data_IF_762029989824
#
_entry.id   IF_762029989824
#
_cell.length_a   1.000
_cell.length_b   1.000
_cell.length_c   1.000
_cell.angle_alpha   90.00
_cell.angle_beta   90.00
_cell.angle_gamma   90.00
#
_symmetry.space_group_name_H-M   'P 1'
#
loop_
_entity.id
_entity.type
_entity.pdbx_description
1 polymer ?
2 non-polymer ?
3 water ?
#
# COMPACT_ATOMS: atom_id res chain seq x y z
N UNK A 1 -1.03 -16.73 11.51
CA UNK A 1 -2.39 -16.37 12.01
C UNK A 1 -3.36 -16.14 10.85
N UNK A 2 -4.15 -15.09 10.97
CA UNK A 2 -5.12 -14.73 9.94
C UNK A 2 -4.56 -13.66 9.01
N UNK A 3 -4.74 -13.85 7.71
CA UNK A 3 -4.27 -12.89 6.73
C UNK A 3 -5.33 -11.83 6.48
N UNK A 4 -4.87 -10.61 6.22
CA UNK A 4 -5.79 -9.53 5.89
C UNK A 4 -5.71 -9.51 4.38
N UNK A 5 -6.78 -9.94 3.72
CA UNK A 5 -6.80 -9.98 2.27
C UNK A 5 -7.60 -8.82 1.69
N UNK A 6 -7.01 -8.12 0.73
CA UNK A 6 -7.70 -7.03 0.07
C UNK A 6 -8.07 -7.52 -1.32
N UNK A 7 -9.35 -7.42 -1.68
CA UNK A 7 -9.79 -7.87 -2.99
C UNK A 7 -10.97 -7.07 -3.52
N UNK A 8 -11.15 -7.08 -4.83
CA UNK A 8 -12.26 -6.38 -5.44
C UNK A 8 -13.53 -7.17 -5.19
N UNK A 9 -14.59 -6.47 -4.81
CA UNK A 9 -15.86 -7.13 -4.57
C UNK A 9 -16.39 -7.52 -5.95
N UNK A 10 -16.45 -8.83 -6.21
CA UNK A 10 -16.92 -9.32 -7.50
C UNK A 10 -18.40 -9.09 -7.76
N UNK A 11 -19.21 -9.22 -6.72
CA UNK A 11 -20.64 -9.02 -6.88
C UNK A 11 -21.32 -8.57 -5.60
N UNK A 12 -22.37 -7.77 -5.75
CA UNK A 12 -23.11 -7.27 -4.61
C UNK A 12 -24.42 -8.04 -4.40
N UNK A 13 -24.29 -9.28 -3.92
CA UNK A 13 -25.47 -10.09 -3.67
C UNK A 13 -26.04 -9.71 -2.31
N UNK A 14 -27.29 -10.10 -2.05
CA UNK A 14 -27.95 -9.80 -0.78
C UNK A 14 -27.06 -10.16 0.41
N UNK A 15 -26.26 -11.21 0.26
CA UNK A 15 -25.36 -11.66 1.33
C UNK A 15 -24.23 -10.65 1.55
N UNK A 16 -23.53 -10.31 0.47
CA UNK A 16 -22.42 -9.37 0.53
C UNK A 16 -22.89 -8.02 1.04
N UNK A 17 -24.03 -7.57 0.51
CA UNK A 17 -24.60 -6.28 0.90
C UNK A 17 -24.85 -6.26 2.39
N UNK A 18 -25.38 -7.37 2.91
CA UNK A 18 -25.67 -7.48 4.34
C UNK A 18 -24.40 -7.31 5.17
N UNK A 19 -23.32 -7.96 4.73
CA UNK A 19 -22.04 -7.86 5.43
C UNK A 19 -21.50 -6.45 5.39
N UNK A 20 -21.60 -5.80 4.23
CA UNK A 20 -21.11 -4.44 4.08
C UNK A 20 -21.89 -3.51 4.99
N UNK A 21 -23.20 -3.74 5.09
CA UNK A 21 -24.03 -2.92 5.94
C UNK A 21 -23.59 -3.07 7.40
N UNK A 22 -23.36 -4.29 7.84
CA UNK A 22 -22.92 -4.54 9.22
C UNK A 22 -21.61 -3.80 9.51
N UNK A 23 -20.66 -3.91 8.58
CA UNK A 23 -19.37 -3.23 8.72
C UNK A 23 -19.57 -1.73 8.79
N UNK A 24 -20.42 -1.23 7.90
CA UNK A 24 -20.72 0.20 7.84
C UNK A 24 -21.34 0.69 9.14
N UNK A 25 -22.37 -0.01 9.60
CA UNK A 25 -23.05 0.37 10.85
C UNK A 25 -22.11 0.31 12.05
N UNK A 26 -21.24 -0.69 12.06
CA UNK A 26 -20.28 -0.86 13.15
C UNK A 26 -19.27 0.28 13.14
N UNK A 27 -18.71 0.56 11.97
CA UNK A 27 -17.72 1.60 11.86
C UNK A 27 -18.24 3.02 12.07
N UNK A 28 -19.48 3.28 11.65
CA UNK A 28 -20.05 4.62 11.81
C UNK A 28 -20.77 4.84 13.12
N UNK A 29 -20.71 3.87 14.02
CA UNK A 29 -21.35 4.01 15.31
C UNK A 29 -20.70 5.17 16.04
N UNK A 30 -21.50 6.17 16.41
CA UNK A 30 -20.97 7.33 17.10
C UNK A 30 -20.80 8.50 16.15
N UNK A 31 -20.74 8.19 14.85
CA UNK A 31 -20.59 9.21 13.82
C UNK A 31 -21.82 9.26 12.92
N UNK A 32 -22.98 8.97 13.51
CA UNK A 32 -24.25 8.97 12.79
C UNK A 32 -24.53 10.29 12.08
N UNK A 33 -23.92 11.37 12.55
CA UNK A 33 -24.10 12.68 11.94
C UNK A 33 -23.64 12.64 10.48
N UNK A 34 -22.68 11.76 10.20
CA UNK A 34 -22.14 11.62 8.85
C UNK A 34 -22.55 10.31 8.22
N UNK A 35 -22.65 9.27 9.04
CA UNK A 35 -23.03 7.95 8.53
C UNK A 35 -24.52 7.71 8.40
N UNK A 36 -25.34 8.61 8.93
CA UNK A 36 -26.77 8.44 8.85
C UNK A 36 -27.28 7.49 9.92
N UNK A 37 -28.59 7.38 10.06
CA UNK A 37 -29.19 6.50 11.06
C UNK A 37 -29.97 5.35 10.43
N UNK A 38 -29.77 4.14 10.97
CA UNK A 38 -30.47 2.98 10.46
C UNK A 38 -29.76 2.25 9.34
N UNK A 39 -30.05 0.96 9.21
CA UNK A 39 -29.45 0.13 8.18
C UNK A 39 -29.94 0.53 6.78
N UNK A 40 -31.13 1.13 6.71
CA UNK A 40 -31.69 1.55 5.43
C UNK A 40 -30.81 2.60 4.75
N UNK A 41 -30.38 3.61 5.50
CA UNK A 41 -29.52 4.64 4.95
C UNK A 41 -28.27 3.97 4.37
N UNK A 42 -27.65 3.12 5.18
CA UNK A 42 -26.45 2.40 4.77
C UNK A 42 -26.70 1.56 3.52
N UNK A 43 -27.80 0.81 3.53
CA UNK A 43 -28.14 -0.04 2.39
C UNK A 43 -28.26 0.78 1.11
N UNK A 44 -29.00 1.88 1.17
CA UNK A 44 -29.18 2.72 -0.01
C UNK A 44 -27.88 3.38 -0.49
N UNK A 45 -27.06 3.86 0.43
CA UNK A 45 -25.82 4.50 0.01
C UNK A 45 -24.87 3.48 -0.61
N UNK A 46 -24.75 2.32 0.02
CA UNK A 46 -23.86 1.28 -0.49
C UNK A 46 -24.30 0.81 -1.88
N UNK A 47 -25.60 0.68 -2.10
CA UNK A 47 -26.10 0.26 -3.41
C UNK A 47 -25.74 1.33 -4.45
N UNK A 48 -25.89 2.59 -4.07
CA UNK A 48 -25.58 3.70 -4.96
C UNK A 48 -24.09 3.69 -5.30
N UNK A 49 -23.25 3.43 -4.30
CA UNK A 49 -21.80 3.39 -4.52
C UNK A 49 -21.43 2.27 -5.48
N UNK A 50 -22.10 1.12 -5.33
CA UNK A 50 -21.84 -0.03 -6.18
C UNK A 50 -22.23 0.26 -7.62
N UNK A 51 -23.40 0.86 -7.82
CA UNK A 51 -23.84 1.17 -9.18
C UNK A 51 -22.92 2.17 -9.85
N UNK A 52 -22.44 3.14 -9.06
CA UNK A 52 -21.58 4.19 -9.58
C UNK A 52 -20.11 3.80 -9.77
N UNK A 53 -19.59 2.95 -8.88
CA UNK A 53 -18.18 2.59 -8.95
C UNK A 53 -17.81 1.17 -8.53
N UNK A 54 -18.58 0.18 -8.99
CA UNK A 54 -18.31 -1.20 -8.64
C UNK A 54 -16.88 -1.62 -8.98
N UNK A 55 -16.36 -1.08 -10.08
CA UNK A 55 -15.01 -1.41 -10.52
C UNK A 55 -13.92 -1.06 -9.50
N UNK A 56 -14.24 -0.20 -8.54
CA UNK A 56 -13.25 0.18 -7.54
C UNK A 56 -13.72 -0.07 -6.12
N UNK A 57 -14.58 -1.08 -5.97
CA UNK A 57 -15.13 -1.45 -4.68
C UNK A 57 -14.22 -2.52 -4.09
N UNK A 58 -13.36 -2.13 -3.15
CA UNK A 58 -12.42 -3.05 -2.52
C UNK A 58 -12.85 -3.39 -1.10
N UNK A 59 -12.69 -4.66 -0.73
CA UNK A 59 -13.03 -5.09 0.61
C UNK A 59 -11.83 -5.74 1.30
N UNK A 60 -11.74 -5.53 2.61
CA UNK A 60 -10.67 -6.12 3.41
C UNK A 60 -11.32 -7.31 4.07
N UNK A 61 -10.67 -8.47 4.01
CA UNK A 61 -11.23 -9.66 4.61
C UNK A 61 -10.26 -10.40 5.51
N UNK A 62 -10.82 -10.96 6.58
CA UNK A 62 -10.06 -11.74 7.54
C UNK A 62 -10.89 -13.01 7.62
N UNK A 63 -10.50 -14.01 6.83
CA UNK A 63 -11.25 -15.25 6.80
C UNK A 63 -12.32 -15.10 5.72
N UNK A 64 -13.56 -15.48 6.06
CA UNK A 64 -14.65 -15.39 5.10
C UNK A 64 -15.51 -14.15 5.34
N UNK A 65 -15.13 -13.33 6.30
CA UNK A 65 -15.89 -12.13 6.61
C UNK A 65 -15.23 -10.83 6.17
N UNK A 66 -16.06 -9.91 5.69
CA UNK A 66 -15.58 -8.60 5.26
C UNK A 66 -15.48 -7.78 6.55
N UNK A 67 -14.34 -7.13 6.76
CA UNK A 67 -14.16 -6.34 7.97
C UNK A 67 -13.98 -4.86 7.65
N UNK A 68 -13.95 -4.54 6.37
CA UNK A 68 -13.78 -3.15 5.97
C UNK A 68 -13.87 -3.02 4.47
N UNK A 69 -14.10 -1.80 3.98
CA UNK A 69 -14.16 -1.59 2.54
C UNK A 69 -13.95 -0.15 2.16
N UNK A 70 -13.61 0.07 0.89
CA UNK A 70 -13.38 1.41 0.39
C UNK A 70 -13.94 1.42 -1.03
N UNK A 71 -14.57 2.53 -1.40
CA UNK A 71 -15.16 2.67 -2.72
C UNK A 71 -14.39 3.72 -3.50
N UNK A 72 -13.70 3.26 -4.55
CA UNK A 72 -12.86 4.11 -5.38
C UNK A 72 -13.50 4.34 -6.75
N UNK A 73 -13.71 5.60 -7.11
CA UNK A 73 -14.33 5.95 -8.39
C UNK A 73 -13.32 6.60 -9.32
N UNK A 74 -12.95 5.90 -10.40
CA UNK A 74 -11.97 6.44 -11.35
C UNK A 74 -12.65 7.39 -12.34
N UNK A 75 -13.97 7.51 -12.25
CA UNK A 75 -14.71 8.36 -13.17
C UNK A 75 -15.65 9.34 -12.47
N UNK A 76 -15.08 10.22 -11.65
CA UNK A 76 -15.89 11.19 -10.93
C UNK A 76 -15.68 12.62 -11.42
N UNK A 77 -16.77 13.30 -11.76
CA UNK A 77 -16.62 14.66 -12.22
C UNK A 77 -16.72 15.62 -11.04
N UNK A 78 -15.74 16.50 -10.93
CA UNK A 78 -15.72 17.48 -9.85
C UNK A 78 -15.91 18.89 -10.40
N UNK A 79 -16.95 19.56 -9.93
CA UNK A 79 -17.24 20.92 -10.36
C UNK A 79 -16.16 21.86 -9.85
N UNK A 80 -15.49 21.46 -8.77
CA UNK A 80 -14.43 22.26 -8.19
C UNK A 80 -13.14 22.18 -9.02
N UNK A 81 -12.84 21.00 -9.54
CA UNK A 81 -11.65 20.82 -10.38
C UNK A 81 -12.02 21.02 -11.84
N UNK A 82 -13.33 21.12 -12.10
CA UNK A 82 -13.81 21.33 -13.45
C UNK A 82 -13.47 20.22 -14.43
N UNK A 83 -13.27 19.00 -13.93
CA UNK A 83 -12.93 17.88 -14.80
C UNK A 83 -13.07 16.54 -14.08
N UNK A 84 -12.87 15.46 -14.82
CA UNK A 84 -12.96 14.12 -14.24
C UNK A 84 -11.78 13.88 -13.31
N UNK A 85 -12.07 13.37 -12.11
CA UNK A 85 -11.03 13.08 -11.13
C UNK A 85 -11.36 11.76 -10.46
N UNK A 86 -10.46 11.30 -9.59
CA UNK A 86 -10.71 10.08 -8.85
C UNK A 86 -11.42 10.51 -7.59
N UNK A 87 -12.20 9.61 -7.01
CA UNK A 87 -12.91 9.95 -5.78
C UNK A 87 -13.02 8.75 -4.87
N UNK A 88 -13.14 9.01 -3.58
CA UNK A 88 -13.34 7.97 -2.58
C UNK A 88 -14.75 8.28 -2.07
N UNK A 89 -15.71 7.40 -2.35
CA UNK A 89 -17.09 7.62 -1.94
C UNK A 89 -17.39 7.12 -0.53
N UNK A 90 -16.70 6.08 -0.11
CA UNK A 90 -16.91 5.52 1.22
C UNK A 90 -15.64 4.80 1.66
N UNK A 91 -15.45 4.72 2.97
CA UNK A 91 -14.25 4.11 3.52
C UNK A 91 -14.55 3.82 4.98
N UNK A 92 -14.66 2.54 5.33
CA UNK A 92 -14.98 2.20 6.71
C UNK A 92 -14.50 0.82 7.11
N UNK A 93 -14.12 0.70 8.37
CA UNK A 93 -13.64 -0.56 8.91
C UNK A 93 -14.43 -0.89 10.17
N UNK A 94 -14.79 -2.16 10.33
CA UNK A 94 -15.53 -2.61 11.52
C UNK A 94 -14.84 -2.06 12.76
N UNK A 95 -15.61 -1.52 13.68
CA UNK A 95 -15.07 -0.93 14.90
C UNK A 95 -14.10 -1.88 15.62
N UNK A 96 -14.46 -3.15 15.70
CA UNK A 96 -13.63 -4.14 16.37
C UNK A 96 -12.31 -4.39 15.66
N UNK A 97 -12.25 -4.04 14.38
CA UNK A 97 -11.03 -4.26 13.60
C UNK A 97 -10.24 -2.98 13.31
N UNK A 98 -10.68 -1.86 13.86
CA UNK A 98 -9.99 -0.60 13.64
C UNK A 98 -8.69 -0.52 14.44
N UNK A 99 -7.81 0.38 14.02
CA UNK A 99 -6.54 0.56 14.70
C UNK A 99 -5.54 -0.58 14.50
N UNK A 100 -5.80 -1.44 13.52
CA UNK A 100 -4.93 -2.57 13.24
C UNK A 100 -4.27 -2.48 11.86
N UNK A 101 -4.34 -1.31 11.24
CA UNK A 101 -3.72 -1.14 9.94
C UNK A 101 -4.56 -1.57 8.74
N UNK A 102 -5.78 -1.99 8.97
CA UNK A 102 -6.63 -2.42 7.85
C UNK A 102 -7.01 -1.24 6.96
N UNK A 103 -7.38 -0.12 7.58
CA UNK A 103 -7.74 1.06 6.81
C UNK A 103 -6.60 1.50 5.94
N UNK A 104 -5.38 1.48 6.50
CA UNK A 104 -4.19 1.87 5.78
C UNK A 104 -4.04 1.01 4.52
N UNK A 105 -4.26 -0.30 4.66
CA UNK A 105 -4.14 -1.21 3.52
C UNK A 105 -5.15 -0.88 2.43
N UNK A 106 -6.38 -0.59 2.86
CA UNK A 106 -7.42 -0.25 1.91
C UNK A 106 -7.11 1.06 1.21
N UNK A 107 -6.59 2.04 1.94
CA UNK A 107 -6.26 3.34 1.34
C UNK A 107 -5.14 3.22 0.32
N UNK A 108 -4.11 2.45 0.66
CA UNK A 108 -2.98 2.25 -0.24
C UNK A 108 -3.48 1.57 -1.51
N UNK A 109 -4.37 0.58 -1.35
CA UNK A 109 -4.95 -0.12 -2.47
C UNK A 109 -5.71 0.88 -3.35
N UNK A 110 -6.46 1.75 -2.70
CA UNK A 110 -7.22 2.78 -3.40
C UNK A 110 -6.33 3.72 -4.19
N UNK A 111 -5.25 4.19 -3.56
CA UNK A 111 -4.33 5.10 -4.23
C UNK A 111 -3.67 4.45 -5.44
N UNK A 112 -3.31 3.18 -5.31
CA UNK A 112 -2.69 2.44 -6.39
C UNK A 112 -3.69 2.24 -7.54
N UNK A 113 -4.91 1.89 -7.20
CA UNK A 113 -5.94 1.68 -8.21
C UNK A 113 -6.24 2.97 -8.98
N UNK A 114 -6.59 4.03 -8.26
CA UNK A 114 -6.92 5.30 -8.90
C UNK A 114 -5.74 5.96 -9.62
N UNK A 115 -4.53 5.68 -9.14
CA UNK A 115 -3.34 6.25 -9.73
C UNK A 115 -3.13 5.91 -11.19
N UNK A 116 -3.76 4.83 -11.66
CA UNK A 116 -3.61 4.44 -13.05
C UNK A 116 -4.52 5.27 -13.95
N UNK A 117 -5.54 5.87 -13.36
CA UNK A 117 -6.51 6.65 -14.12
C UNK A 117 -6.56 8.16 -13.87
N UNK A 118 -6.36 8.56 -12.63
CA UNK A 118 -6.46 9.98 -12.29
C UNK A 118 -5.21 10.59 -11.66
N UNK A 119 -4.97 11.86 -11.95
CA UNK A 119 -3.83 12.57 -11.39
C UNK A 119 -4.30 13.36 -10.17
N UNK A 120 -5.58 13.19 -9.84
CA UNK A 120 -6.17 13.89 -8.71
C UNK A 120 -7.23 13.00 -8.05
N UNK A 121 -7.25 13.00 -6.72
CA UNK A 121 -8.24 12.23 -5.98
C UNK A 121 -8.95 13.17 -5.02
N UNK A 122 -10.27 13.18 -5.08
CA UNK A 122 -11.09 14.06 -4.25
C UNK A 122 -11.98 13.28 -3.28
N UNK A 123 -12.26 13.88 -2.13
CA UNK A 123 -13.13 13.24 -1.14
C UNK A 123 -13.72 14.27 -0.19
N UNK A 124 -14.80 13.89 0.46
CA UNK A 124 -15.46 14.74 1.44
C UNK A 124 -15.52 13.96 2.75
N UNK A 125 -15.16 14.61 3.84
CA UNK A 125 -15.15 13.97 5.14
C UNK A 125 -15.80 14.90 6.17
N UNK A 126 -16.43 14.30 7.18
CA UNK A 126 -17.07 15.07 8.23
C UNK A 126 -16.09 15.97 8.96
N UNK A 127 -16.53 17.20 9.26
CA UNK A 127 -15.68 18.17 9.93
C UNK A 127 -15.17 17.74 11.31
N UNK A 128 -15.94 16.90 12.00
CA UNK A 128 -15.54 16.44 13.33
C UNK A 128 -14.68 15.17 13.24
N UNK A 129 -14.60 14.59 12.05
CA UNK A 129 -13.84 13.36 11.84
C UNK A 129 -12.32 13.60 11.77
N UNK A 130 -11.72 13.99 12.89
CA UNK A 130 -10.29 14.26 12.91
C UNK A 130 -9.43 13.03 12.65
N UNK A 131 -9.95 11.86 12.99
CA UNK A 131 -9.21 10.62 12.79
C UNK A 131 -9.00 10.32 11.31
N UNK A 132 -10.08 10.39 10.54
CA UNK A 132 -9.99 10.13 9.11
C UNK A 132 -9.13 11.20 8.44
N UNK A 133 -9.35 12.45 8.82
CA UNK A 133 -8.58 13.53 8.22
C UNK A 133 -7.09 13.39 8.51
N UNK A 134 -6.75 12.88 9.70
CA UNK A 134 -5.34 12.68 10.04
C UNK A 134 -4.75 11.64 9.11
N UNK A 135 -5.48 10.55 8.90
CA UNK A 135 -5.02 9.49 8.02
C UNK A 135 -4.83 10.03 6.60
N UNK A 136 -5.83 10.75 6.10
CA UNK A 136 -5.72 11.30 4.75
C UNK A 136 -4.53 12.24 4.56
N UNK A 137 -4.28 13.11 5.54
CA UNK A 137 -3.17 14.05 5.43
C UNK A 137 -1.82 13.32 5.42
N UNK A 138 -1.73 12.21 6.14
CA UNK A 138 -0.51 11.42 6.18
C UNK A 138 -0.20 10.85 4.80
N UNK A 139 -1.24 10.74 3.97
CA UNK A 139 -1.07 10.20 2.64
C UNK A 139 -1.06 11.28 1.56
N UNK A 140 -0.89 12.53 1.98
CA UNK A 140 -0.82 13.60 1.02
C UNK A 140 -2.07 14.40 0.71
N UNK A 141 -3.20 14.04 1.32
CA UNK A 141 -4.44 14.78 1.07
C UNK A 141 -4.38 16.11 1.82
N UNK A 142 -4.95 17.15 1.20
CA UNK A 142 -4.99 18.47 1.81
C UNK A 142 -6.42 19.01 1.80
N UNK A 143 -6.77 19.72 2.86
CA UNK A 143 -8.11 20.31 2.96
C UNK A 143 -8.15 21.48 1.97
N UNK A 144 -9.21 21.58 1.20
CA UNK A 144 -9.29 22.64 0.21
C UNK A 144 -10.63 23.38 0.16
N UNK A 145 -11.57 22.99 0.99
CA UNK A 145 -12.86 23.64 0.99
C UNK A 145 -13.83 23.00 1.95
N UNK A 146 -15.04 23.52 2.00
CA UNK A 146 -16.06 23.00 2.89
C UNK A 146 -17.46 23.22 2.34
N UNK A 147 -18.40 22.46 2.87
CA UNK A 147 -19.80 22.54 2.48
C UNK A 147 -20.59 22.08 3.69
N UNK A 148 -21.09 23.03 4.46
CA UNK A 148 -21.84 22.68 5.65
C UNK A 148 -20.96 21.91 6.62
N UNK A 149 -21.40 20.72 7.01
CA UNK A 149 -20.65 19.90 7.96
C UNK A 149 -19.57 19.08 7.24
N UNK A 150 -19.41 19.29 5.95
CA UNK A 150 -18.43 18.53 5.17
C UNK A 150 -17.19 19.30 4.72
N UNK A 151 -16.05 18.62 4.76
CA UNK A 151 -14.77 19.19 4.36
C UNK A 151 -14.27 18.45 3.10
N UNK A 152 -13.78 19.20 2.12
CA UNK A 152 -13.28 18.60 0.89
C UNK A 152 -11.76 18.49 0.93
N UNK A 153 -11.26 17.30 0.60
CA UNK A 153 -9.82 17.07 0.59
C UNK A 153 -9.41 16.58 -0.79
N UNK A 154 -8.18 16.92 -1.18
CA UNK A 154 -7.71 16.54 -2.50
C UNK A 154 -6.25 16.11 -2.45
N UNK A 155 -5.88 15.20 -3.33
CA UNK A 155 -4.51 14.76 -3.50
C UNK A 155 -4.09 14.81 -4.98
N UNK A 156 -3.00 15.56 -5.23
CA UNK A 156 -2.57 15.72 -6.61
C UNK A 156 -1.28 14.94 -6.89
N UNK A 157 -1.16 14.48 -8.15
CA UNK A 157 0.05 13.76 -8.53
C UNK A 157 1.25 14.71 -8.67
N UNK B 3 3.37 -0.34 -20.08
CA UNK B 3 2.84 -0.28 -18.68
C UNK B 3 3.77 -1.06 -17.74
N UNK B 4 3.57 -0.89 -16.44
CA UNK B 4 4.39 -1.56 -15.45
C UNK B 4 3.85 -2.95 -15.12
N UNK B 5 4.75 -3.93 -15.10
CA UNK B 5 4.38 -5.30 -14.79
C UNK B 5 5.23 -5.80 -13.61
N UNK B 6 4.57 -6.41 -12.63
CA UNK B 6 5.26 -6.96 -11.46
C UNK B 6 5.20 -8.47 -11.57
N UNK B 7 6.34 -9.14 -11.46
CA UNK B 7 6.36 -10.58 -11.53
C UNK B 7 7.49 -11.16 -10.69
N UNK B 8 7.35 -12.43 -10.29
CA UNK B 8 8.39 -13.07 -9.52
C UNK B 8 9.50 -13.43 -10.51
N UNK B 9 10.74 -13.14 -10.16
CA UNK B 9 11.87 -13.46 -11.02
C UNK B 9 12.03 -14.97 -10.97
N UNK B 10 12.02 -15.62 -12.12
CA UNK B 10 12.13 -17.07 -12.17
C UNK B 10 13.53 -17.62 -12.34
N UNK B 11 14.43 -16.80 -12.88
CA UNK B 11 15.80 -17.25 -13.09
C UNK B 11 16.77 -16.09 -13.10
N UNK B 12 17.88 -16.24 -12.38
CA UNK B 12 18.88 -15.18 -12.36
C UNK B 12 19.92 -15.48 -13.43
N UNK B 13 19.53 -15.28 -14.69
CA UNK B 13 20.44 -15.51 -15.80
C UNK B 13 21.22 -14.25 -16.08
N UNK B 14 22.12 -14.31 -17.05
CA UNK B 14 22.95 -13.16 -17.38
C UNK B 14 22.14 -11.90 -17.68
N UNK B 15 21.12 -12.02 -18.51
CA UNK B 15 20.31 -10.86 -18.87
C UNK B 15 19.65 -10.21 -17.66
N UNK B 16 18.98 -11.02 -16.84
CA UNK B 16 18.31 -10.48 -15.66
C UNK B 16 19.32 -9.89 -14.68
N UNK B 17 20.43 -10.60 -14.46
CA UNK B 17 21.44 -10.12 -13.54
C UNK B 17 22.00 -8.75 -13.93
N UNK B 18 22.34 -8.57 -15.20
CA UNK B 18 22.87 -7.28 -15.62
C UNK B 18 21.82 -6.18 -15.53
N UNK B 19 20.56 -6.53 -15.78
CA UNK B 19 19.49 -5.54 -15.68
C UNK B 19 19.31 -5.15 -14.21
N UNK B 20 19.45 -6.12 -13.32
CA UNK B 20 19.31 -5.86 -11.89
C UNK B 20 20.48 -5.00 -11.39
N UNK B 21 21.67 -5.27 -11.90
CA UNK B 21 22.84 -4.49 -11.52
C UNK B 21 22.63 -3.05 -12.00
N UNK B 22 22.11 -2.90 -13.22
CA UNK B 22 21.87 -1.56 -13.76
C UNK B 22 20.93 -0.78 -12.84
N UNK B 23 19.84 -1.43 -12.42
CA UNK B 23 18.88 -0.81 -11.54
C UNK B 23 19.52 -0.45 -10.20
N UNK B 24 20.25 -1.41 -9.63
CA UNK B 24 20.90 -1.18 -8.34
C UNK B 24 21.88 -0.01 -8.41
N UNK B 25 22.71 -0.01 -9.44
CA UNK B 25 23.71 1.04 -9.63
C UNK B 25 23.05 2.40 -9.78
N UNK B 26 21.93 2.44 -10.49
CA UNK B 26 21.20 3.68 -10.68
C UNK B 26 20.66 4.20 -9.35
N UNK B 27 19.93 3.34 -8.65
CA UNK B 27 19.33 3.72 -7.38
C UNK B 27 20.32 4.10 -6.30
N UNK B 28 21.49 3.48 -6.30
CA UNK B 28 22.48 3.78 -5.29
C UNK B 28 23.61 4.65 -5.83
N UNK B 29 23.26 5.47 -6.80
CA UNK B 29 24.17 6.43 -7.41
C UNK B 29 25.59 5.97 -7.74
N UNK B 30 25.69 4.82 -8.39
CA UNK B 30 26.99 4.32 -8.83
C UNK B 30 27.97 3.65 -7.90
N UNK B 31 27.68 3.54 -6.60
CA UNK B 31 28.61 2.91 -5.66
C UNK B 31 30.01 3.44 -5.91
N UNK B 32 30.15 4.76 -5.96
CA UNK B 32 31.45 5.37 -6.25
C UNK B 32 32.59 4.98 -5.32
N UNK B 33 32.30 4.58 -4.09
CA UNK B 33 33.37 4.16 -3.18
C UNK B 33 34.15 2.97 -3.74
N UNK B 34 33.49 2.18 -4.59
CA UNK B 34 34.15 1.00 -5.15
C UNK B 34 34.77 1.24 -6.52
N UNK B 35 34.55 2.43 -7.07
CA UNK B 35 35.12 2.74 -8.36
C UNK B 35 34.72 1.75 -9.45
N UNK B 36 35.69 1.36 -10.27
CA UNK B 36 35.44 0.44 -11.36
C UNK B 36 34.91 -0.93 -10.97
N UNK B 37 34.94 -1.24 -9.68
CA UNK B 37 34.44 -2.53 -9.21
C UNK B 37 33.01 -2.45 -8.70
N UNK B 38 32.39 -1.28 -8.89
CA UNK B 38 31.02 -1.09 -8.43
C UNK B 38 30.08 -2.19 -8.87
N UNK B 39 30.05 -2.48 -10.17
CA UNK B 39 29.17 -3.53 -10.68
C UNK B 39 29.46 -4.89 -10.05
N UNK B 40 30.71 -5.16 -9.72
CA UNK B 40 31.07 -6.44 -9.10
C UNK B 40 30.48 -6.56 -7.69
N UNK B 41 30.48 -5.44 -6.96
CA UNK B 41 29.92 -5.46 -5.61
C UNK B 41 28.41 -5.63 -5.68
N UNK B 42 27.77 -4.92 -6.62
CA UNK B 42 26.33 -5.04 -6.76
C UNK B 42 25.99 -6.46 -7.19
N UNK B 43 26.74 -6.99 -8.14
CA UNK B 43 26.51 -8.34 -8.64
C UNK B 43 26.52 -9.37 -7.51
N UNK B 44 27.57 -9.37 -6.70
CA UNK B 44 27.67 -10.34 -5.60
C UNK B 44 26.55 -10.19 -4.59
N UNK B 45 26.14 -8.96 -4.33
CA UNK B 45 25.06 -8.74 -3.39
C UNK B 45 23.73 -9.25 -3.95
N UNK B 46 23.49 -9.00 -5.23
CA UNK B 46 22.25 -9.45 -5.86
C UNK B 46 22.22 -10.99 -5.88
N UNK B 47 23.36 -11.61 -6.19
CA UNK B 47 23.42 -13.07 -6.20
C UNK B 47 23.11 -13.62 -4.81
N UNK B 48 23.61 -12.93 -3.77
CA UNK B 48 23.36 -13.35 -2.39
C UNK B 48 21.87 -13.26 -2.08
N UNK B 49 21.25 -12.14 -2.46
CA UNK B 49 19.83 -11.94 -2.23
C UNK B 49 19.01 -13.02 -2.91
N UNK B 50 19.39 -13.32 -4.15
CA UNK B 50 18.71 -14.34 -4.91
C UNK B 50 18.86 -15.72 -4.25
N UNK B 51 20.07 -16.06 -3.82
CA UNK B 51 20.29 -17.36 -3.18
C UNK B 51 19.51 -17.49 -1.88
N UNK B 52 19.46 -16.42 -1.09
CA UNK B 52 18.76 -16.43 0.19
C UNK B 52 17.24 -16.33 0.12
N UNK B 53 16.72 -15.58 -0.86
CA UNK B 53 15.29 -15.37 -0.94
C UNK B 53 14.66 -15.33 -2.33
N UNK B 54 15.05 -16.26 -3.20
CA UNK B 54 14.51 -16.27 -4.56
C UNK B 54 12.99 -16.35 -4.67
N UNK B 55 12.34 -17.04 -3.73
CA UNK B 55 10.90 -17.16 -3.83
C UNK B 55 10.17 -15.87 -3.51
N UNK B 56 10.91 -14.89 -2.99
CA UNK B 56 10.33 -13.59 -2.68
C UNK B 56 11.05 -12.50 -3.46
N UNK B 57 11.66 -12.87 -4.57
CA UNK B 57 12.40 -11.91 -5.40
C UNK B 57 11.49 -11.44 -6.52
N UNK B 58 10.91 -10.25 -6.37
CA UNK B 58 9.98 -9.68 -7.35
C UNK B 58 10.62 -8.56 -8.15
N UNK B 59 10.25 -8.46 -9.42
CA UNK B 59 10.78 -7.41 -10.28
C UNK B 59 9.66 -6.66 -10.98
N UNK B 60 9.94 -5.39 -11.27
CA UNK B 60 8.99 -4.53 -11.98
C UNK B 60 9.59 -4.41 -13.37
N UNK B 61 8.77 -4.64 -14.38
CA UNK B 61 9.25 -4.56 -15.74
C UNK B 61 8.42 -3.60 -16.58
N UNK B 62 9.10 -2.84 -17.42
CA UNK B 62 8.46 -1.92 -18.34
C UNK B 62 8.90 -2.50 -19.67
N UNK B 63 8.04 -3.30 -20.27
CA UNK B 63 8.38 -3.95 -21.52
C UNK B 63 9.06 -5.26 -21.15
N UNK B 64 10.26 -5.48 -21.67
CA UNK B 64 10.99 -6.70 -21.36
C UNK B 64 12.23 -6.40 -20.54
N UNK B 65 12.26 -5.21 -19.94
CA UNK B 65 13.40 -4.79 -19.13
C UNK B 65 13.04 -4.58 -17.65
N UNK B 66 13.89 -5.07 -16.76
CA UNK B 66 13.65 -4.89 -15.33
C UNK B 66 14.02 -3.47 -14.96
N UNK B 67 13.12 -2.77 -14.28
CA UNK B 67 13.36 -1.38 -13.89
C UNK B 67 13.33 -1.19 -12.37
N UNK B 68 13.04 -2.26 -11.64
CA UNK B 68 13.00 -2.17 -10.19
C UNK B 68 12.82 -3.55 -9.58
N UNK B 69 13.15 -3.69 -8.31
CA UNK B 69 12.98 -5.00 -7.67
C UNK B 69 12.93 -4.89 -6.16
N UNK B 70 12.43 -5.94 -5.53
CA UNK B 70 12.35 -5.99 -4.08
C UNK B 70 12.65 -7.44 -3.69
N UNK B 71 13.40 -7.62 -2.61
CA UNK B 71 13.78 -8.95 -2.14
C UNK B 71 13.12 -9.21 -0.80
N UNK B 72 12.17 -10.14 -0.82
CA UNK B 72 11.37 -10.49 0.37
C UNK B 72 11.76 -11.86 0.90
N UNK B 73 12.17 -11.89 2.16
CA UNK B 73 12.60 -13.12 2.81
C UNK B 73 11.61 -13.60 3.87
N UNK B 74 10.92 -14.70 3.60
CA UNK B 74 9.94 -15.23 4.54
C UNK B 74 10.58 -16.07 5.66
N UNK B 75 11.90 -16.22 5.61
CA UNK B 75 12.60 -17.05 6.59
C UNK B 75 13.83 -16.35 7.17
N UNK B 76 13.60 -15.24 7.86
CA UNK B 76 14.70 -14.49 8.46
C UNK B 76 14.63 -14.55 9.98
N UNK B 77 15.72 -14.95 10.61
CA UNK B 77 15.68 -14.99 12.07
C UNK B 77 16.16 -13.66 12.62
N UNK B 78 15.32 -13.01 13.41
CA UNK B 78 15.66 -11.74 14.02
C UNK B 78 15.87 -11.95 15.51
N UNK B 79 17.08 -11.65 15.97
CA UNK B 79 17.38 -11.81 17.39
C UNK B 79 16.71 -10.69 18.17
N UNK B 80 16.37 -9.62 17.47
CA UNK B 80 15.70 -8.47 18.11
C UNK B 80 14.27 -8.88 18.44
N UNK B 81 13.62 -9.57 17.50
CA UNK B 81 12.26 -10.02 17.72
C UNK B 81 12.31 -11.40 18.38
N UNK B 82 13.49 -12.01 18.34
CA UNK B 82 13.68 -13.31 18.94
C UNK B 82 12.91 -14.43 18.26
N UNK B 83 12.75 -14.34 16.95
CA UNK B 83 12.00 -15.36 16.22
C UNK B 83 12.14 -15.16 14.72
N UNK B 84 11.56 -16.08 13.96
CA UNK B 84 11.57 -16.00 12.51
C UNK B 84 10.57 -14.92 12.11
N UNK B 85 10.99 -14.02 11.24
CA UNK B 85 10.11 -12.96 10.77
C UNK B 85 10.33 -12.79 9.27
N UNK B 86 9.52 -11.93 8.67
CA UNK B 86 9.68 -11.66 7.26
C UNK B 86 10.71 -10.53 7.19
N UNK B 87 11.42 -10.42 6.09
CA UNK B 87 12.40 -9.35 5.97
C UNK B 87 12.50 -8.83 4.55
N UNK B 88 12.84 -7.55 4.42
CA UNK B 88 13.06 -6.95 3.11
C UNK B 88 14.56 -6.69 3.07
N UNK B 89 15.27 -7.40 2.21
CA UNK B 89 16.72 -7.25 2.10
C UNK B 89 17.12 -6.11 1.19
N UNK B 90 16.37 -5.92 0.12
CA UNK B 90 16.69 -4.86 -0.84
C UNK B 90 15.43 -4.39 -1.54
N UNK B 91 15.46 -3.15 -2.03
CA UNK B 91 14.28 -2.57 -2.65
C UNK B 91 14.78 -1.35 -3.41
N UNK B 92 14.76 -1.41 -4.73
CA UNK B 92 15.27 -0.30 -5.52
C UNK B 92 14.62 -0.18 -6.89
N UNK B 93 14.43 1.06 -7.32
CA UNK B 93 13.84 1.36 -8.62
C UNK B 93 14.81 2.29 -9.35
N UNK B 94 15.01 2.03 -10.64
CA UNK B 94 15.90 2.85 -11.46
C UNK B 94 15.42 4.31 -11.35
N UNK B 95 16.37 5.22 -11.17
CA UNK B 95 16.03 6.64 -11.02
C UNK B 95 15.12 7.19 -12.12
N UNK B 96 15.32 6.73 -13.35
CA UNK B 96 14.51 7.20 -14.47
C UNK B 96 13.06 6.75 -14.34
N UNK B 97 12.81 5.76 -13.49
CA UNK B 97 11.48 5.22 -13.29
C UNK B 97 10.88 5.49 -11.91
N UNK B 98 11.61 6.21 -11.06
CA UNK B 98 11.12 6.53 -9.73
C UNK B 98 10.00 7.56 -9.76
N UNK B 99 9.27 7.67 -8.66
CA UNK B 99 8.18 8.62 -8.57
C UNK B 99 6.99 8.35 -9.46
N UNK B 100 6.83 7.08 -9.87
CA UNK B 100 5.72 6.70 -10.74
C UNK B 100 4.83 5.63 -10.13
N UNK B 101 5.09 5.29 -8.86
CA UNK B 101 4.29 4.29 -8.20
C UNK B 101 4.81 2.87 -8.28
N UNK B 102 5.96 2.68 -8.92
CA UNK B 102 6.54 1.35 -9.04
C UNK B 102 6.92 0.81 -7.66
N UNK B 103 7.57 1.66 -6.86
CA UNK B 103 7.95 1.24 -5.52
C UNK B 103 6.73 0.78 -4.73
N UNK B 104 5.66 1.58 -4.79
CA UNK B 104 4.43 1.22 -4.08
C UNK B 104 3.93 -0.15 -4.53
N UNK B 105 3.94 -0.38 -5.85
CA UNK B 105 3.48 -1.67 -6.38
C UNK B 105 4.36 -2.81 -5.88
N UNK B 106 5.66 -2.58 -5.82
CA UNK B 106 6.57 -3.62 -5.35
C UNK B 106 6.34 -3.91 -3.87
N UNK B 107 6.10 -2.86 -3.09
CA UNK B 107 5.89 -3.04 -1.66
C UNK B 107 4.56 -3.75 -1.40
N UNK B 108 3.53 -3.41 -2.17
CA UNK B 108 2.25 -4.09 -2.00
C UNK B 108 2.46 -5.57 -2.28
N UNK B 109 3.23 -5.87 -3.32
CA UNK B 109 3.52 -7.26 -3.68
C UNK B 109 4.27 -7.94 -2.54
N UNK B 110 5.24 -7.22 -1.97
CA UNK B 110 6.03 -7.73 -0.87
C UNK B 110 5.16 -8.10 0.34
N UNK B 111 4.32 -7.17 0.77
CA UNK B 111 3.46 -7.42 1.92
C UNK B 111 2.48 -8.55 1.68
N UNK B 112 1.96 -8.64 0.45
CA UNK B 112 1.03 -9.71 0.09
C UNK B 112 1.74 -11.05 0.24
N UNK B 113 2.96 -11.11 -0.27
CA UNK B 113 3.75 -12.33 -0.22
C UNK B 113 4.11 -12.73 1.21
N UNK B 114 4.82 -11.85 1.92
CA UNK B 114 5.23 -12.15 3.28
C UNK B 114 4.07 -12.35 4.23
N UNK B 115 2.96 -11.66 3.98
CA UNK B 115 1.79 -11.78 4.84
C UNK B 115 1.24 -13.20 4.93
N UNK B 116 1.56 -14.03 3.95
CA UNK B 116 1.08 -15.41 3.96
C UNK B 116 1.88 -16.26 4.94
N UNK B 117 3.07 -15.78 5.31
CA UNK B 117 3.95 -16.52 6.19
C UNK B 117 4.30 -15.89 7.53
N UNK B 118 4.47 -14.57 7.53
CA UNK B 118 4.88 -13.87 8.75
C UNK B 118 3.92 -12.77 9.18
N UNK B 119 3.82 -12.54 10.48
CA UNK B 119 2.97 -11.48 11.00
C UNK B 119 3.83 -10.26 11.28
N UNK B 120 5.13 -10.42 11.10
CA UNK B 120 6.08 -9.34 11.34
C UNK B 120 7.07 -9.21 10.18
N UNK B 121 7.37 -7.98 9.81
CA UNK B 121 8.33 -7.73 8.73
C UNK B 121 9.40 -6.78 9.25
N UNK B 122 10.66 -7.15 9.06
CA UNK B 122 11.77 -6.36 9.54
C UNK B 122 12.65 -5.86 8.40
N UNK B 123 13.21 -4.68 8.55
CA UNK B 123 14.09 -4.11 7.55
C UNK B 123 15.02 -3.08 8.18
N UNK B 124 16.11 -2.79 7.49
CA UNK B 124 17.09 -1.81 7.93
C UNK B 124 17.21 -0.82 6.80
N UNK B 125 17.25 0.47 7.14
CA UNK B 125 17.36 1.52 6.14
C UNK B 125 18.33 2.58 6.60
N UNK B 126 19.03 3.20 5.66
CA UNK B 126 19.99 4.24 5.99
C UNK B 126 19.40 5.40 6.78
N UNK B 127 20.16 5.90 7.75
CA UNK B 127 19.70 6.99 8.61
C UNK B 127 19.31 8.26 7.85
N UNK B 128 19.89 8.48 6.68
CA UNK B 128 19.58 9.68 5.91
C UNK B 128 18.65 9.40 4.74
N UNK B 129 18.13 8.18 4.68
CA UNK B 129 17.24 7.79 3.59
C UNK B 129 15.79 8.14 3.93
N UNK B 130 15.53 9.43 4.09
CA UNK B 130 14.20 9.91 4.45
C UNK B 130 13.12 9.50 3.46
N UNK B 131 13.46 9.45 2.18
CA UNK B 131 12.51 9.05 1.17
C UNK B 131 11.98 7.65 1.42
N UNK B 132 12.87 6.70 1.65
CA UNK B 132 12.44 5.33 1.90
C UNK B 132 11.70 5.20 3.24
N UNK B 133 12.21 5.88 4.27
CA UNK B 133 11.56 5.80 5.57
C UNK B 133 10.13 6.31 5.49
N UNK B 134 9.91 7.39 4.75
CA UNK B 134 8.57 7.95 4.59
C UNK B 134 7.64 6.91 3.96
N UNK B 135 8.12 6.27 2.91
CA UNK B 135 7.33 5.25 2.22
C UNK B 135 7.02 4.08 3.15
N UNK B 136 8.03 3.60 3.87
CA UNK B 136 7.79 2.48 4.78
C UNK B 136 6.79 2.85 5.87
N UNK B 137 6.90 4.07 6.38
CA UNK B 137 5.99 4.50 7.43
C UNK B 137 4.54 4.55 6.90
N UNK B 138 4.38 4.90 5.63
CA UNK B 138 3.04 4.94 5.05
C UNK B 138 2.47 3.52 4.99
N UNK B 139 3.36 2.54 4.84
CA UNK B 139 2.93 1.14 4.78
C UNK B 139 2.79 0.48 6.16
N UNK B 140 2.99 1.26 7.22
CA UNK B 140 2.83 0.71 8.56
C UNK B 140 4.09 0.35 9.33
N UNK B 141 5.25 0.58 8.73
CA UNK B 141 6.51 0.27 9.41
C UNK B 141 6.81 1.35 10.43
N UNK B 142 7.46 0.96 11.52
CA UNK B 142 7.81 1.89 12.59
C UNK B 142 9.29 1.74 12.93
N UNK B 143 9.95 2.85 13.21
CA UNK B 143 11.36 2.82 13.59
C UNK B 143 11.43 2.26 15.00
N UNK B 144 12.30 1.28 15.22
CA UNK B 144 12.41 0.64 16.52
C UNK B 144 13.84 0.43 17.03
N UNK B 145 14.83 0.85 16.24
CA UNK B 145 16.19 0.67 16.68
C UNK B 145 17.21 1.21 15.70
N UNK B 146 18.48 1.22 16.10
CA UNK B 146 19.52 1.72 15.22
C UNK B 146 20.87 1.08 15.52
N UNK B 147 21.62 0.80 14.46
CA UNK B 147 22.94 0.20 14.59
C UNK B 147 23.83 0.94 13.61
N UNK B 148 24.74 1.75 14.13
CA UNK B 148 25.61 2.51 13.26
C UNK B 148 24.76 3.48 12.46
N UNK B 149 24.93 3.53 11.16
CA UNK B 149 24.15 4.44 10.32
C UNK B 149 22.88 3.77 9.80
N UNK B 150 22.51 2.64 10.38
CA UNK B 150 21.32 1.94 9.93
C UNK B 150 20.18 1.95 10.96
N UNK B 151 18.98 2.22 10.49
CA UNK B 151 17.79 2.25 11.34
C UNK B 151 16.94 1.01 11.08
N UNK B 152 16.53 0.34 12.15
CA UNK B 152 15.70 -0.85 12.01
C UNK B 152 14.23 -0.47 12.08
N UNK B 153 13.44 -0.96 11.13
CA UNK B 153 12.02 -0.68 11.13
C UNK B 153 11.25 -1.99 11.15
N UNK B 154 10.10 -1.98 11.81
CA UNK B 154 9.27 -3.16 11.93
C UNK B 154 7.80 -2.90 11.65
N UNK B 155 7.15 -3.87 11.01
CA UNK B 155 5.72 -3.79 10.77
C UNK B 155 5.20 -5.05 11.43
N UNK B 156 4.39 -4.90 12.47
CA UNK B 156 3.85 -6.05 13.18
C UNK B 156 2.33 -5.99 13.17
N UNK B 157 1.69 -7.04 12.65
CA UNK B 157 0.24 -7.09 12.59
C UNK B 157 -0.32 -7.48 13.95
N UNK B 158 -1.24 -6.66 14.44
CA UNK B 158 -1.86 -6.90 15.74
C UNK B 158 -3.05 -7.85 15.67
N UNK B 159 -3.38 -8.47 16.80
CA UNK B 159 -4.51 -9.37 16.86
C UNK B 159 -5.75 -8.54 17.21
#
# INVERSE_FOLDING_TARGET
>A
MDEIKIEKLKKLDKKALNELIDVYMSGYEGLEEYGGEGRDYARNYIKWCWKKASDGFFVAKVGDKIVGFIVCDKDWFSKYEGRIVGAIHEFVVDKKFQGKGIGRKLLITCLDFLGKYNDTIELWVGEKNYGAMNLYEKFGFKKVGKSGIWVRMIKRQNL
>B
MDEIKIEKLKKLDKKALNELIDVYMSGYEGLEEYGGEGRDYARNYIKWCWKKASDGFFVAKVGDKIVGFIVCDKDWFSKYEGRIVGAIHEFVVDKKFQGKGIGRKLLITCLDFLGKYNDTIELWVGEKNYGAMNLYEKFGFKKVGKSGIWVRMIKRQNL
#
